data_IF_051675999873
#
_entry.id   IF_051675999873
#
_cell.length_a   1.000
_cell.length_b   1.000
_cell.length_c   1.000
_cell.angle_alpha   90.00
_cell.angle_beta   90.00
_cell.angle_gamma   90.00
#
_symmetry.space_group_name_H-M   'P 1'
#
loop_
_entity.id
_entity.type
_entity.pdbx_description
1 polymer ?
#
# COMPACT_ATOMS: atom_id res chain seq x y z
N UNK A 1 2.86 -0.56 -8.02
CA UNK A 1 4.19 -1.27 -8.59
C UNK A 1 5.17 -2.25 -8.05
N UNK A 2 5.02 -2.35 -7.35
CA UNK A 2 5.98 -3.41 -6.29
C UNK A 2 5.40 -4.92 -6.55
N UNK A 3 4.04 -5.09 -6.88
CA UNK A 3 3.39 -6.11 -7.41
C UNK A 3 4.10 -6.35 -9.04
N UNK A 4 3.72 -5.09 -9.47
CA UNK A 4 4.17 -5.36 -11.33
C UNK A 4 5.66 -5.51 -11.19
N UNK A 5 6.35 -5.12 -10.35
CA UNK A 5 8.24 -5.44 -10.21
C UNK A 5 8.32 -6.67 -10.22
N UNK A 6 7.63 -7.70 -9.57
CA UNK A 6 7.58 -8.93 -8.94
C UNK A 6 7.19 -9.61 -11.27
N UNK A 7 6.48 -9.33 -11.37
CA UNK A 7 5.93 -9.77 -13.02
C UNK A 7 7.16 -9.74 -13.73
N UNK A 8 7.55 -8.31 -13.70
CA UNK A 8 8.59 -7.91 -14.90
C UNK A 8 10.22 -8.80 -14.90
N UNK A 9 9.97 -8.56 -13.00
CA UNK A 9 11.37 -9.55 -12.86
C UNK A 9 12.66 -10.30 -13.54
N UNK A 10 11.94 -11.55 -14.63
CA UNK A 10 12.57 -12.06 -15.49
C UNK A 10 12.58 -11.49 -16.63
N UNK A 11 11.75 -10.75 -17.32
CA UNK A 11 10.69 -10.39 -18.74
C UNK A 11 12.03 -9.29 -18.99
N UNK A 12 11.89 -8.29 -18.04
CA UNK A 12 11.98 -7.10 -18.33
C UNK A 12 12.99 -6.48 -16.72
N UNK A 13 14.11 -7.13 -16.27
CA UNK A 13 14.70 -6.42 -15.33
C UNK A 13 14.98 -5.34 -15.16
N UNK A 14 15.39 -4.41 -16.02
CA UNK A 14 15.76 -3.05 -15.93
C UNK A 14 14.37 -2.72 -15.66
N UNK A 15 13.02 -2.48 -16.20
CA UNK A 15 12.07 -1.84 -16.03
C UNK A 15 11.18 -2.03 -14.42
N UNK A 16 11.61 -3.78 -14.36
CA UNK A 16 10.99 -4.60 -12.72
C UNK A 16 11.89 -3.21 -12.19
N UNK A 17 13.28 -2.98 -11.71
CA UNK A 17 14.04 -1.89 -11.12
C UNK A 17 13.66 -0.81 -10.89
N UNK A 18 13.12 0.06 -12.20
CA UNK A 18 12.50 0.94 -11.82
C UNK A 18 11.08 1.40 -11.23
N UNK A 19 10.20 0.60 -11.66
CA UNK A 19 9.26 -0.35 -10.98
C UNK A 19 8.88 -0.52 -9.14
N UNK A 20 10.42 -0.81 -9.02
CA UNK A 20 10.54 -1.20 -7.62
C UNK A 20 11.21 0.22 -7.03
N UNK A 21 12.08 1.02 -7.23
CA UNK A 21 12.29 1.73 -6.84
C UNK A 21 11.39 3.12 -6.58
N UNK A 22 10.47 3.16 -7.74
CA UNK A 22 9.59 4.16 -7.53
C UNK A 22 8.05 3.38 -6.78
N UNK A 23 7.96 2.21 -6.37
CA UNK A 23 7.30 1.72 -4.81
C UNK A 23 7.63 2.09 -4.03
N UNK A 24 8.85 2.11 -3.24
CA UNK A 24 9.73 2.44 -2.47
C UNK A 24 9.53 4.09 -2.11
N UNK A 25 9.69 4.63 -3.23
CA UNK A 25 9.60 6.71 -3.25
C UNK A 25 8.27 6.62 -2.95
N UNK A 26 7.50 5.75 -3.37
CA UNK A 26 5.27 6.50 -2.82
C UNK A 26 5.31 6.01 -1.30
N UNK A 27 5.82 4.59 -1.18
CA UNK A 27 5.15 4.56 0.10
C UNK A 27 5.86 5.37 1.26
N UNK A 28 7.41 5.83 0.93
CA UNK A 28 8.39 6.61 1.95
C UNK A 28 7.32 8.02 1.93
N UNK A 29 6.69 8.26 0.90
CA UNK A 29 6.21 9.41 0.85
C UNK A 29 4.68 9.30 1.36
N UNK A 30 3.93 8.56 0.93
CA UNK A 30 2.74 8.06 2.05
C UNK A 30 2.33 7.92 3.16
N UNK A 31 4.11 7.39 4.08
CA UNK A 31 4.13 7.21 4.97
C UNK A 31 4.36 8.30 5.87
N UNK A 32 5.21 8.95 5.28
CA UNK A 32 5.64 10.40 6.04
C UNK A 32 4.11 11.15 5.93
N UNK A 33 4.12 11.31 4.76
CA UNK A 33 2.96 12.41 4.56
C UNK A 33 1.21 11.99 4.76
N UNK A 34 0.83 11.49 5.88
CA UNK A 34 -0.24 10.46 6.18
C UNK A 34 -1.59 11.58 6.13
N UNK A 35 -2.66 10.94 5.21
CA UNK A 35 -3.27 11.79 4.96
C UNK A 35 -4.90 11.14 4.22
N UNK A 36 -5.64 11.93 3.97
CA UNK A 36 -6.56 10.79 2.51
C UNK A 36 -6.27 11.83 1.82
N UNK A 37 -5.96 10.79 0.31
CA UNK A 37 -5.53 11.69 -0.83
C UNK A 37 -6.99 12.74 -1.31
N UNK A 38 -8.22 12.94 -1.25
CA UNK A 38 -9.42 13.56 -1.42
C UNK A 38 -9.89 14.48 -0.85
N UNK A 39 -9.16 14.73 0.56
CA UNK A 39 -8.85 15.90 1.70
C UNK A 39 -7.92 16.85 0.76
N UNK A 40 -6.99 16.63 -0.07
CA UNK A 40 -5.78 17.30 -1.27
C UNK A 40 -6.99 17.70 -2.39
N UNK A 41 -7.28 16.67 -2.86
CA UNK A 41 -8.42 16.22 -4.38
C UNK A 41 -9.81 16.23 -3.76
N UNK A 42 -10.22 17.54 -3.54
CA UNK A 42 -11.52 17.34 -3.12
C UNK A 42 -12.43 17.27 -4.17
N UNK A 43 -12.28 17.25 -5.29
CA UNK A 43 -13.19 16.54 -6.63
C UNK A 43 -13.54 15.48 -6.61
N UNK A 44 -12.64 14.79 -5.95
CA UNK A 44 -12.63 13.30 -6.00
C UNK A 44 -13.66 12.85 -5.26
N UNK A 45 -13.99 13.47 -3.87
CA UNK A 45 -14.88 12.95 -2.86
C UNK A 45 -16.29 13.11 -3.21
N UNK A 46 -16.47 13.29 -4.51
CA UNK A 46 -17.80 12.75 -5.28
C UNK A 46 -18.20 11.57 -5.77
N UNK A 47 -16.71 11.21 -6.29
CA UNK A 47 -17.04 9.77 -7.34
C UNK A 47 -15.96 8.38 -5.86
N UNK A 48 -15.00 8.69 -5.88
CA UNK A 48 -13.85 7.82 -5.30
C UNK A 48 -13.55 8.12 -4.29
N UNK A 49 -14.37 8.65 -2.98
CA UNK A 49 -13.99 9.26 -1.63
C UNK A 49 -13.30 8.06 -0.77
N UNK A 50 -12.36 8.28 -0.30
CA UNK A 50 -11.52 7.70 0.69
C UNK A 50 -12.07 7.36 1.90
N UNK A 51 -13.29 6.02 2.08
CA UNK A 51 -13.96 6.02 3.35
C UNK A 51 -12.97 5.12 4.44
N UNK A 52 -12.48 4.11 4.24
CA UNK A 52 -11.31 3.09 4.67
C UNK A 52 -10.20 4.11 5.54
N UNK A 53 -10.32 5.35 4.69
CA UNK A 53 -9.07 6.24 5.43
C UNK A 53 -7.39 5.87 4.37
N UNK A 54 -6.37 5.39 5.00
CA UNK A 54 -5.28 5.06 3.88
C UNK A 54 -4.48 3.87 5.09
N UNK A 55 -4.87 3.41 5.76
CA UNK A 55 -4.18 2.76 6.67
C UNK A 55 -4.09 1.13 6.10
N UNK A 56 -5.36 0.66 5.54
CA UNK A 56 -4.93 -0.55 4.90
C UNK A 56 -4.55 -0.19 3.65
N UNK A 57 -3.94 0.73 2.83
CA UNK A 57 -3.13 1.27 1.74
C UNK A 57 -1.97 0.54 2.15
N UNK A 58 -1.59 1.38 3.37
CA UNK A 58 -0.54 1.41 3.69
C UNK A 58 0.15 0.21 4.35
N UNK A 59 -0.49 -0.39 5.23
CA UNK A 59 -0.35 -1.95 5.24
C UNK A 59 -0.23 -3.27 3.70
N UNK A 60 -0.95 -2.71 3.03
CA UNK A 60 -1.22 -3.53 2.19
C UNK A 60 -0.06 -2.92 0.52
N UNK A 61 0.55 -1.48 0.90
CA UNK A 61 1.85 -1.03 0.66
C UNK A 61 3.31 -2.00 0.83
N UNK A 62 2.76 -2.50 2.26
CA UNK A 62 4.10 -2.45 2.68
C UNK A 62 4.15 -4.43 2.88
N UNK A 63 3.16 -4.91 2.48
CA UNK A 63 2.63 -6.28 2.00
C UNK A 63 3.53 -6.59 1.25
N UNK A 64 3.04 -5.78 -0.12
CA UNK A 64 3.81 -6.19 -1.59
C UNK A 64 5.33 -5.68 -1.51
N UNK A 65 5.73 -4.16 -0.57
CA UNK A 65 6.92 -4.16 -0.71
C UNK A 65 8.08 -5.54 -0.31
N UNK A 66 7.46 -5.93 1.01
CA UNK A 66 7.73 -7.45 1.32
C UNK A 66 8.15 -8.39 0.37
N UNK A 67 7.24 -8.48 0.09
CA UNK A 67 6.78 -9.62 -1.15
C UNK A 67 8.18 -9.48 -2.71
N UNK A 68 7.89 -8.27 -2.50
CA UNK A 68 8.90 -7.89 -4.34
C UNK A 68 10.12 -7.92 -3.33
N UNK A 69 10.70 -7.66 -2.18
CA UNK A 69 12.48 -7.47 -1.86
C UNK A 69 13.36 -7.90 -0.76
N UNK A 70 11.85 -9.02 0.00
CA UNK A 70 12.26 -9.41 1.03
C UNK A 70 12.76 -9.05 2.21
N UNK A 71 12.85 -7.70 2.05
CA UNK A 71 13.38 -7.05 3.05
C UNK A 71 12.19 -7.06 4.59
N UNK A 72 13.74 -7.32 5.97
CA UNK A 72 12.21 -7.21 7.22
C UNK A 72 11.95 -5.76 7.53
N UNK A 73 12.38 -4.97 6.89
CA UNK A 73 11.95 -3.59 7.10
C UNK A 73 10.13 -3.25 7.19
N UNK A 74 9.94 -3.83 6.14
CA UNK A 74 8.25 -4.30 6.05
C UNK A 74 7.63 -5.27 6.29
N UNK A 75 8.04 -6.22 7.09
CA UNK A 75 7.33 -7.09 7.52
C UNK A 75 7.75 -6.11 8.86
N UNK A 76 8.59 -5.95 9.72
CA UNK A 76 8.42 -5.21 10.87
C UNK A 76 7.57 -3.88 10.62
N UNK A 77 6.83 -3.07 9.40
CA UNK A 77 6.34 -2.23 9.70
C UNK A 77 5.10 -3.05 9.22
N UNK A 78 4.88 -3.54 8.73
CA UNK A 78 3.04 -4.50 9.51
C UNK A 78 3.16 -5.07 10.91
N UNK A 79 4.41 -5.75 11.16
CA UNK A 79 3.89 -5.88 12.60
C UNK A 79 3.72 -4.68 13.85
N UNK A 80 4.78 -3.45 13.95
CA UNK A 80 3.99 -2.29 14.90
C UNK A 80 3.32 -1.72 13.85
N UNK A 81 2.55 -1.29 13.02
CA UNK A 81 1.12 -0.67 12.47
C UNK A 81 0.22 -1.29 12.28
N UNK A 82 0.19 -2.69 11.88
CA UNK A 82 -1.50 -3.82 11.74
C UNK A 82 -2.14 -3.16 12.66
N UNK A 83 -2.40 -2.81 13.86
CA UNK A 83 -3.19 -2.91 15.14
C UNK A 83 -3.63 -1.22 14.81
N UNK A 84 -2.75 -0.78 15.06
CA UNK A 84 -2.75 1.27 15.01
C UNK A 84 -3.12 1.69 13.50
N UNK A 85 -3.10 1.03 12.46
CA UNK A 85 -3.79 1.27 11.45
C UNK A 85 -5.10 0.42 10.83
N UNK A 86 -5.59 -0.28 12.24
CA UNK A 86 -6.74 -0.78 11.81
C UNK A 86 -7.11 -2.01 11.30
N UNK A 87 -5.56 -2.78 10.87
CA UNK A 87 -6.06 -3.97 10.55
C UNK A 87 -5.76 -5.03 10.99
N UNK A 88 -6.30 -5.19 12.01
CA UNK A 88 -6.29 -6.54 13.46
C UNK A 88 -7.33 -6.28 13.67
N UNK A 89 -8.56 -4.97 13.02
CA UNK A 89 -9.72 -5.12 14.03
C UNK A 89 -11.19 -5.71 13.32
N UNK A 90 -12.18 -5.24 13.23
CA UNK A 90 -13.00 -5.87 12.16
C UNK A 90 -13.37 -7.04 11.39
N UNK A 91 -13.80 -8.13 11.68
CA UNK A 91 -13.97 -8.91 10.13
C UNK A 91 -14.65 -7.98 9.03
N UNK A 92 -13.77 -7.96 8.18
CA UNK A 92 -13.88 -7.04 6.48
C UNK A 92 -14.79 -7.78 5.83
N UNK A 93 -16.00 -7.94 5.12
CA UNK A 93 -16.71 -8.51 4.53
C UNK A 93 -17.03 -8.27 2.87
N UNK A 94 -15.80 -7.18 2.57
CA UNK A 94 -15.08 -6.79 1.52
C UNK A 94 -13.95 -6.41 0.92
N UNK A 95 -13.82 -6.43 -0.18
CA UNK A 95 -11.98 -6.37 -0.81
C UNK A 95 -12.72 -5.77 -2.03
N UNK A 96 -11.89 -4.02 -2.38
CA UNK A 96 -12.53 -3.12 -3.09
C UNK A 96 -11.51 -1.99 -3.36
N UNK A 97 -11.95 -1.12 -4.13
CA UNK A 97 -11.04 -0.14 -4.40
C UNK A 97 -10.66 0.81 -3.24
N UNK A 98 -11.76 1.21 -2.02
CA UNK A 98 -11.66 1.75 -0.72
C UNK A 98 -10.81 0.91 0.32
N UNK A 99 -11.26 -0.46 -0.02
CA UNK A 99 -10.68 -1.38 1.04
C UNK A 99 -9.74 -2.12 1.01
N UNK A 100 -8.90 -2.82 2.00
CA UNK A 100 -7.66 -3.60 1.16
C UNK A 100 -7.83 -4.65 2.82
N UNK A 101 -7.72 -4.19 3.72
CA UNK A 101 -7.59 -5.05 4.81
C UNK A 101 -7.52 -6.65 4.50
N UNK A 102 -8.19 -7.18 3.91
CA UNK A 102 -8.38 -8.98 3.29
C UNK A 102 -7.23 -9.26 2.76
N UNK A 103 -6.81 -8.69 1.99
CA UNK A 103 -5.64 -8.47 1.55
C UNK A 103 -4.43 -8.72 2.19
N UNK A 104 -3.84 -8.10 2.84
CA UNK A 104 -2.66 -7.59 3.62
C UNK A 104 -2.56 -9.28 4.74
#
# INVERSE_FOLDING_TARGET
MAAASIVFRLRNPSYSAELLKHARQVFDLADKYRGKYDSSITVAQKYYRSVSRYGDELLWAAAWLYKATNEDYYLDYLGYNGDKLGGTGWAMTEFGWDVKYPGV
#
